data_IF_134260010825
#
_entry.id   IF_134260010825
#
_cell.length_a   1.000
_cell.length_b   1.000
_cell.length_c   1.000
_cell.angle_alpha   90.00
_cell.angle_beta   90.00
_cell.angle_gamma   90.00
#
_symmetry.space_group_name_H-M   'P 1'
#
loop_
_entity.id
_entity.type
_entity.pdbx_description
1 polymer ?
#
# COMPACT_ATOMS: atom_id res chain seq x y z
N UNK A 1 70.78 36.54 -23.48
CA UNK A 1 72.36 35.97 -22.85
C UNK A 1 71.98 35.49 -21.36
N UNK A 2 73.34 34.39 -21.59
CA UNK A 2 73.75 34.70 -19.82
C UNK A 2 72.58 33.92 -18.67
N UNK A 3 72.17 32.10 -18.21
CA UNK A 3 71.86 32.21 -16.92
C UNK A 3 72.44 32.59 -15.21
N UNK A 4 71.93 32.55 -14.19
CA UNK A 4 72.33 32.85 -13.02
C UNK A 4 71.20 31.80 -12.40
N UNK A 5 71.43 31.69 -11.06
CA UNK A 5 72.29 30.67 -10.67
C UNK A 5 72.13 29.19 -9.83
N UNK A 6 72.97 28.64 -9.72
CA UNK A 6 73.01 27.53 -8.52
C UNK A 6 73.12 28.23 -6.80
N UNK A 7 72.39 27.61 -6.37
CA UNK A 7 72.99 27.15 -4.38
C UNK A 7 72.51 26.23 -4.31
N UNK A 8 73.04 24.94 -3.75
CA UNK A 8 73.02 24.13 -2.64
C UNK A 8 74.45 24.04 -1.77
N UNK A 9 73.83 23.70 -0.74
CA UNK A 9 74.95 23.68 0.27
C UNK A 9 74.91 22.33 0.96
N UNK A 10 75.76 21.37 0.94
CA UNK A 10 76.07 20.46 1.54
C UNK A 10 76.55 20.47 3.29
N UNK A 11 75.87 19.13 3.94
CA UNK A 11 77.11 18.00 5.16
C UNK A 11 75.87 17.36 5.83
N UNK A 12 75.91 15.84 6.07
CA UNK A 12 76.95 14.99 5.96
C UNK A 12 77.67 14.92 7.52
N UNK A 13 77.32 13.79 8.36
CA UNK A 13 77.21 12.29 7.97
C UNK A 13 76.98 11.66 8.76
N UNK A 14 76.30 10.58 9.02
CA UNK A 14 76.49 9.22 9.08
C UNK A 14 77.53 8.84 10.61
N UNK A 15 77.18 7.40 10.90
CA UNK A 15 76.26 6.22 11.05
C UNK A 15 76.48 5.10 12.02
N UNK A 16 75.44 4.75 12.68
CA UNK A 16 75.79 2.98 12.91
C UNK A 16 74.13 2.20 13.01
N UNK A 17 74.93 1.01 13.06
CA UNK A 17 73.60 -0.26 12.69
C UNK A 17 73.57 -0.80 14.12
N UNK A 18 72.55 -1.84 14.59
CA UNK A 18 72.35 -2.94 14.82
C UNK A 18 71.05 -3.41 15.23
N UNK A 19 70.00 -4.51 15.13
CA UNK A 19 70.31 -5.89 14.38
C UNK A 19 69.12 -6.40 14.10
N UNK A 20 68.84 -6.97 13.58
CA UNK A 20 67.82 -8.43 13.39
C UNK A 20 66.66 -9.06 14.30
N UNK A 21 65.12 -9.39 13.47
CA UNK A 21 64.22 -9.55 13.22
C UNK A 21 63.45 -10.87 13.24
N UNK A 22 62.17 -10.31 12.41
CA UNK A 22 61.11 -11.18 12.73
C UNK A 22 60.37 -11.15 11.39
N UNK A 23 60.22 -12.35 10.41
CA UNK A 23 59.08 -12.10 9.73
C UNK A 23 57.48 -12.14 9.86
N UNK A 24 57.15 -11.53 8.91
CA UNK A 24 55.56 -12.21 8.59
C UNK A 24 55.61 -11.03 7.49
N UNK A 25 55.87 -11.82 5.80
CA UNK A 25 55.02 -11.20 4.85
C UNK A 25 53.27 -11.47 4.20
N UNK A 26 52.73 -10.52 5.41
CA UNK A 26 51.32 -10.88 4.83
C UNK A 26 51.44 -9.97 3.01
N UNK A 27 51.75 -10.68 2.73
CA UNK A 27 50.77 -10.73 0.84
C UNK A 27 49.78 -9.86 0.99
N UNK A 28 49.32 -8.63 0.88
CA UNK A 28 47.89 -8.13 0.46
C UNK A 28 47.82 -9.00 -0.24
N UNK A 29 47.39 -10.88 -1.05
CA UNK A 29 46.30 -10.70 -1.95
C UNK A 29 45.21 -9.47 -2.22
N UNK A 30 44.74 -8.77 -2.78
CA UNK A 30 43.88 -7.98 -2.79
C UNK A 30 42.98 -8.89 -3.75
N UNK A 31 42.05 -10.11 -3.41
CA UNK A 31 41.16 -10.84 -3.61
C UNK A 31 40.21 -9.77 -4.13
N UNK A 32 40.47 -9.52 -5.63
CA UNK A 32 39.03 -8.99 -5.91
C UNK A 32 38.05 -10.02 -6.71
N UNK A 33 37.41 -10.34 -5.70
CA UNK A 33 36.20 -10.81 -5.90
C UNK A 33 35.03 -9.54 -6.08
N UNK A 34 34.84 -9.89 -7.63
CA UNK A 34 34.15 -9.38 -8.78
C UNK A 34 32.40 -9.41 -7.81
N UNK A 35 32.43 -8.80 -6.56
CA UNK A 35 31.13 -8.52 -5.60
C UNK A 35 30.27 -7.61 -7.14
N UNK A 36 29.50 -8.34 -7.74
CA UNK A 36 28.47 -7.78 -8.68
C UNK A 36 27.36 -7.16 -7.32
N UNK A 37 26.86 -6.17 -7.87
CA UNK A 37 26.06 -6.23 -6.70
C UNK A 37 24.95 -6.45 -6.27
N UNK A 38 24.75 -7.36 -5.21
CA UNK A 38 23.80 -7.78 -4.67
C UNK A 38 22.50 -6.79 -4.78
N UNK A 39 22.69 -5.74 -4.75
CA UNK A 39 21.74 -4.72 -4.34
C UNK A 39 20.83 -4.01 -5.60
N UNK A 40 21.86 -4.52 -6.77
CA UNK A 40 21.42 -4.19 -8.15
C UNK A 40 20.23 -5.35 -8.89
N UNK A 41 20.46 -6.35 -8.16
CA UNK A 41 19.53 -7.72 -8.83
C UNK A 41 17.90 -7.12 -8.00
N UNK A 42 17.85 -6.67 -6.93
CA UNK A 42 17.00 -6.35 -5.99
C UNK A 42 15.93 -5.32 -6.98
N UNK A 43 16.47 -4.76 -8.27
CA UNK A 43 15.62 -3.69 -8.57
C UNK A 43 15.13 -4.51 -10.47
N UNK A 44 15.39 -5.71 -10.29
CA UNK A 44 15.31 -7.10 -11.77
C UNK A 44 15.15 -7.99 -11.45
N UNK A 45 14.42 -8.47 -10.10
CA UNK A 45 13.87 -9.79 -9.67
C UNK A 45 12.68 -10.61 -10.40
N UNK A 46 12.10 -9.81 -10.91
CA UNK A 46 11.20 -10.63 -11.66
C UNK A 46 11.48 -11.18 -13.11
N UNK A 47 12.69 -10.90 -13.79
CA UNK A 47 13.39 -11.98 -15.28
C UNK A 47 14.37 -12.36 -14.44
N UNK A 48 14.78 -13.48 -13.93
CA UNK A 48 15.98 -14.20 -13.59
C UNK A 48 15.40 -14.98 -12.44
N UNK A 49 15.96 -16.59 -12.80
CA UNK A 49 15.55 -17.42 -11.90
C UNK A 49 16.80 -18.17 -11.34
N UNK A 50 17.38 -19.00 -10.74
CA UNK A 50 18.20 -19.50 -9.94
C UNK A 50 18.51 -20.90 -10.48
N UNK A 51 19.56 -21.41 -10.82
CA UNK A 51 19.73 -22.94 -11.48
C UNK A 51 20.45 -23.70 -10.10
N UNK A 52 19.75 -24.57 -9.45
CA UNK A 52 20.23 -24.85 -8.42
C UNK A 52 21.46 -25.83 -8.45
N UNK A 53 21.79 -26.50 -9.44
CA UNK A 53 22.90 -26.88 -9.46
C UNK A 53 24.39 -26.47 -9.49
N UNK A 54 24.34 -24.89 -10.62
CA UNK A 54 25.82 -24.77 -10.47
C UNK A 54 25.50 -22.81 -10.08
N UNK A 55 24.46 -22.96 -8.90
CA UNK A 55 24.40 -21.47 -8.18
C UNK A 55 23.69 -20.02 -9.41
N UNK A 56 24.16 -20.25 -10.89
CA UNK A 56 23.60 -19.64 -11.72
C UNK A 56 22.33 -18.53 -11.78
N UNK A 57 22.33 -17.10 -11.98
CA UNK A 57 21.14 -17.08 -12.41
C UNK A 57 20.90 -16.44 -13.67
N UNK A 58 19.93 -16.82 -14.31
CA UNK A 58 19.42 -17.46 -15.52
C UNK A 58 18.32 -16.13 -15.95
N UNK A 59 18.03 -16.04 -16.93
CA UNK A 59 16.93 -14.89 -17.64
C UNK A 59 15.47 -16.18 -17.85
N UNK A 60 14.56 -15.61 -17.21
CA UNK A 60 13.63 -16.70 -17.71
C UNK A 60 13.12 -16.62 -19.25
N UNK A 61 12.37 -17.66 -19.35
CA UNK A 61 11.75 -17.81 -21.12
C UNK A 61 10.32 -16.64 -20.96
N UNK A 62 10.25 -16.67 -22.20
CA UNK A 62 9.16 -15.74 -22.29
C UNK A 62 7.94 -16.31 -22.62
N UNK A 63 6.70 -16.03 -22.33
CA UNK A 63 5.14 -16.63 -22.75
C UNK A 63 5.09 -17.31 -23.87
N UNK A 64 4.79 -18.57 -23.86
CA UNK A 64 4.69 -19.27 -25.13
C UNK A 64 6.32 -20.12 -25.58
N UNK A 65 7.05 -20.44 -24.44
CA UNK A 65 8.34 -20.97 -24.28
C UNK A 65 8.63 -21.95 -23.17
N UNK A 66 9.09 -22.73 -23.14
CA UNK A 66 9.35 -23.61 -22.10
C UNK A 66 11.25 -23.89 -22.16
N UNK A 67 12.08 -24.05 -21.05
CA UNK A 67 13.27 -24.02 -21.38
C UNK A 67 13.82 -25.49 -21.57
N UNK A 68 14.58 -25.53 -22.50
CA UNK A 68 14.98 -26.55 -23.01
C UNK A 68 16.47 -26.75 -22.23
N UNK A 69 17.33 -25.52 -22.55
CA UNK A 69 18.64 -25.64 -21.80
C UNK A 69 18.64 -24.38 -20.43
N UNK A 70 19.44 -24.65 -19.63
CA UNK A 70 19.81 -23.94 -19.00
C UNK A 70 20.97 -22.99 -19.11
N UNK A 71 21.20 -21.96 -19.03
CA UNK A 71 22.36 -20.67 -19.15
C UNK A 71 23.27 -20.98 -18.86
N UNK A 72 24.57 -21.12 -20.04
CA UNK A 72 26.03 -21.69 -19.18
C UNK A 72 26.64 -20.62 -18.90
N UNK A 73 26.42 -19.52 -18.31
CA UNK A 73 26.69 -18.35 -17.45
C UNK A 73 26.31 -17.33 -16.82
N UNK A 74 26.72 -16.42 -15.89
CA UNK A 74 25.96 -15.71 -15.03
C UNK A 74 25.04 -14.54 -15.97
N UNK A 75 23.60 -14.68 -15.12
CA UNK A 75 23.28 -13.82 -15.80
C UNK A 75 22.75 -13.80 -17.40
N UNK A 76 22.82 -15.09 -17.70
CA UNK A 76 22.78 -15.60 -19.38
C UNK A 76 21.73 -15.60 -19.97
N UNK A 77 21.28 -15.86 -20.93
CA UNK A 77 19.88 -16.20 -21.60
C UNK A 77 19.93 -17.65 -21.09
N UNK A 78 18.53 -18.52 -20.85
CA UNK A 78 18.48 -19.94 -21.15
C UNK A 78 17.93 -19.89 -22.62
N UNK A 79 17.85 -21.54 -23.35
CA UNK A 79 17.67 -21.64 -24.48
C UNK A 79 16.36 -22.17 -24.47
N UNK A 80 15.12 -21.25 -25.40
CA UNK A 80 14.10 -21.43 -24.96
C UNK A 80 13.09 -21.82 -26.13
N UNK A 81 12.58 -23.07 -26.25
CA UNK A 81 11.68 -23.35 -27.36
C UNK A 81 10.12 -23.37 -27.21
N UNK A 82 9.19 -23.61 -28.40
CA UNK A 82 8.21 -22.65 -28.49
C UNK A 82 7.23 -24.03 -27.98
N UNK A 83 5.80 -23.95 -27.75
CA UNK A 83 4.55 -25.14 -27.00
C UNK A 83 4.59 -25.39 -28.00
N UNK A 84 4.11 -26.46 -28.34
CA UNK A 84 3.30 -27.70 -29.28
C UNK A 84 1.80 -27.12 -28.93
N UNK A 85 0.87 -27.33 -29.91
CA UNK A 85 -0.25 -27.09 -30.13
C UNK A 85 -1.14 -27.25 -28.87
N UNK A 86 -0.96 -28.45 -27.62
CA UNK A 86 -1.47 -29.01 -27.17
C UNK A 86 -0.77 -28.16 -25.64
N UNK A 87 0.26 -27.70 -25.70
CA UNK A 87 0.85 -26.64 -24.72
C UNK A 87 0.92 -25.20 -24.55
N UNK A 88 1.08 -24.45 -23.67
CA UNK A 88 0.73 -23.48 -22.93
C UNK A 88 1.35 -22.83 -22.01
N UNK A 89 2.44 -21.62 -21.65
CA UNK A 89 3.00 -20.94 -20.74
C UNK A 89 2.43 -19.51 -21.06
N UNK A 90 1.69 -19.04 -20.11
CA UNK A 90 0.84 -17.72 -19.74
C UNK A 90 1.77 -16.18 -19.69
N UNK A 91 3.13 -16.76 -18.82
CA UNK A 91 3.92 -15.52 -17.89
C UNK A 91 5.30 -16.02 -18.26
N UNK A 92 6.70 -15.11 -18.30
CA UNK A 92 7.71 -15.54 -18.17
C UNK A 92 7.81 -16.43 -17.24
N UNK A 93 8.75 -17.58 -17.48
CA UNK A 93 8.76 -19.33 -16.63
C UNK A 93 10.24 -19.53 -16.77
N UNK A 94 10.10 -20.61 -15.77
CA UNK A 94 11.10 -21.26 -15.79
C UNK A 94 11.18 -22.64 -16.45
N UNK A 95 9.92 -23.36 -16.74
CA UNK A 95 9.23 -24.29 -16.79
C UNK A 95 9.99 -25.47 -17.92
N UNK A 96 10.47 -26.56 -17.50
CA UNK A 96 11.14 -27.23 -18.33
C UNK A 96 9.96 -27.85 -19.30
N UNK A 97 9.00 -27.71 -19.12
CA UNK A 97 7.64 -28.18 -20.53
C UNK A 97 6.87 -27.26 -20.22
N UNK A 98 5.50 -26.96 -21.36
CA UNK A 98 4.39 -26.39 -21.06
C UNK A 98 3.57 -26.80 -20.22
N UNK A 99 2.74 -26.10 -19.93
CA UNK A 99 1.67 -26.92 -19.17
C UNK A 99 0.43 -27.20 -20.10
N UNK A 100 -0.34 -28.44 -19.92
CA UNK A 100 -1.17 -29.05 -20.74
C UNK A 100 -2.26 -28.22 -20.87
N UNK A 101 -3.30 -27.15 -22.35
CA UNK A 101 -4.42 -27.11 -22.49
C UNK A 101 -5.14 -27.80 -21.52
N UNK A 102 -6.52 -27.25 -21.68
CA UNK A 102 -7.47 -27.62 -20.34
C UNK A 102 -8.47 -28.32 -21.93
N UNK A 103 -8.88 -29.84 -21.76
CA UNK A 103 -10.22 -30.00 -22.49
C UNK A 103 -11.50 -29.56 -21.75
N UNK A 104 -11.96 -29.17 -22.20
CA UNK A 104 -13.66 -28.34 -21.60
C UNK A 104 -14.36 -29.75 -21.55
N UNK A 105 -15.60 -29.95 -20.21
CA UNK A 105 -16.05 -30.75 -19.86
C UNK A 105 -17.36 -30.89 -20.63
N UNK A 106 -17.84 -31.65 -20.22
CA UNK A 106 -19.46 -31.86 -20.96
C UNK A 106 -20.66 -31.17 -20.59
N UNK A 107 -20.45 -30.28 -19.27
CA UNK A 107 -21.30 -28.98 -19.07
C UNK A 107 -20.64 -27.87 -19.06
N UNK A 108 -19.88 -28.09 -20.29
CA UNK A 108 -19.28 -27.05 -20.57
C UNK A 108 -19.34 -26.91 -21.95
N UNK A 109 -18.51 -24.90 -22.64
CA UNK A 109 -18.44 -24.92 -23.77
C UNK A 109 -17.18 -24.37 -23.97
N UNK A 110 -16.73 -24.53 -25.06
CA UNK A 110 -15.26 -23.30 -25.56
C UNK A 110 -15.78 -22.31 -25.65
N UNK A 111 -15.06 -21.08 -24.77
CA UNK A 111 -14.95 -19.86 -25.23
C UNK A 111 -14.02 -19.26 -25.95
N UNK A 112 -12.77 -19.70 -26.05
CA UNK A 112 -11.58 -19.55 -26.50
C UNK A 112 -10.50 -20.83 -26.41
N UNK A 113 -10.17 -21.20 -27.83
CA UNK A 113 -9.34 -22.16 -28.20
C UNK A 113 -7.81 -21.80 -27.16
N UNK A 114 -7.05 -22.61 -26.87
CA UNK A 114 -5.52 -23.18 -26.54
C UNK A 114 -5.27 -22.52 -27.76
N UNK A 115 -3.59 -21.20 -27.43
CA UNK A 115 -2.57 -20.97 -27.70
C UNK A 115 -1.55 -21.45 -26.96
N UNK A 116 -0.13 -20.56 -27.71
CA UNK A 116 0.99 -21.07 -26.40
C UNK A 116 0.98 -19.71 -24.87
N UNK A 117 0.64 -19.07 -25.62
CA UNK A 117 0.58 -18.09 -24.38
C UNK A 117 -0.61 -18.31 -23.49
N UNK A 118 -1.73 -18.99 -23.89
CA UNK A 118 -3.39 -18.95 -22.95
C UNK A 118 -3.59 -20.12 -23.07
N UNK A 119 -4.27 -20.90 -21.64
CA UNK A 119 -4.78 -22.13 -21.49
C UNK A 119 -6.32 -21.83 -22.52
N UNK A 120 -6.81 -23.36 -22.95
CA UNK A 120 -8.57 -23.15 -22.94
C UNK A 120 -9.74 -22.34 -21.78
N UNK A 121 -10.34 -21.47 -22.81
CA UNK A 121 -11.41 -20.44 -21.56
C UNK A 121 -12.65 -21.88 -22.01
N UNK A 122 -12.95 -22.18 -20.51
CA UNK A 122 -14.09 -22.83 -20.39
C UNK A 122 -15.42 -22.08 -19.88
N UNK A 123 -16.72 -22.34 -20.33
CA UNK A 123 -17.68 -21.63 -19.35
C UNK A 123 -18.64 -22.18 -19.34
N UNK A 124 -19.66 -22.08 -18.84
CA UNK A 124 -20.59 -23.34 -18.33
C UNK A 124 -21.69 -22.77 -19.85
N UNK A 125 -22.39 -23.85 -19.99
CA UNK A 125 -23.59 -23.92 -21.06
C UNK A 125 -24.64 -23.64 -20.69
N UNK A 126 -25.71 -22.84 -21.25
CA UNK A 126 -26.79 -21.66 -21.15
C UNK A 126 -27.84 -22.58 -19.94
N UNK A 127 -27.99 -20.99 -19.09
CA UNK A 127 -28.80 -21.70 -17.84
C UNK A 127 -28.14 -22.47 -17.17
N UNK A 128 -27.10 -22.58 -16.82
CA UNK A 128 -25.95 -23.28 -15.92
C UNK A 128 -24.80 -22.14 -15.31
N UNK A 129 -24.16 -22.08 -14.27
CA UNK A 129 -23.16 -21.00 -13.51
C UNK A 129 -22.05 -21.59 -13.05
N UNK A 130 -21.15 -20.91 -12.01
CA UNK A 130 -20.33 -21.41 -11.28
C UNK A 130 -19.68 -19.58 -10.98
N UNK A 131 -19.95 -19.33 -9.45
CA UNK A 131 -19.17 -18.30 -8.72
C UNK A 131 -17.54 -18.43 -9.03
N UNK A 132 -16.73 -17.25 -9.68
CA UNK A 132 -15.59 -17.05 -9.43
C UNK A 132 -14.72 -17.39 -7.68
N UNK A 133 -15.34 -17.07 -7.03
CA UNK A 133 -15.36 -17.66 -5.68
C UNK A 133 -14.53 -18.98 -5.12
N UNK A 134 -15.13 -19.42 -5.86
CA UNK A 134 -14.57 -21.40 -5.78
C UNK A 134 -14.07 -22.14 -7.12
N UNK A 135 -13.40 -22.86 -6.94
CA UNK A 135 -13.30 -23.78 -8.26
C UNK A 135 -14.29 -24.74 -8.60
N UNK A 136 -14.77 -24.43 -10.33
CA UNK A 136 -15.44 -24.93 -10.83
C UNK A 136 -15.77 -26.17 -11.25
N UNK A 137 -15.94 -27.34 -10.41
CA UNK A 137 -15.75 -28.53 -10.57
C UNK A 137 -17.29 -28.88 -10.81
N UNK A 138 -18.18 -28.11 -11.15
CA UNK A 138 -19.40 -28.60 -11.64
C UNK A 138 -20.47 -27.24 -12.27
N UNK A 139 -20.90 -26.82 -13.02
CA UNK A 139 -21.75 -26.01 -13.87
C UNK A 139 -23.43 -26.07 -12.90
N UNK A 140 -23.44 -25.11 -12.18
CA UNK A 140 -24.80 -25.27 -11.30
C UNK A 140 -26.22 -24.87 -12.17
N UNK A 141 -27.33 -25.20 -11.90
CA UNK A 141 -28.28 -24.77 -12.61
C UNK A 141 -28.41 -23.50 -12.41
N UNK A 142 -29.14 -22.32 -13.17
CA UNK A 142 -29.50 -21.15 -12.69
C UNK A 142 -30.81 -21.43 -12.03
N UNK A 143 -30.66 -20.66 -11.29
CA UNK A 143 -32.37 -21.09 -10.45
C UNK A 143 -33.40 -19.90 -11.74
N UNK A 144 -34.63 -20.26 -11.70
CA UNK A 144 -35.51 -20.27 -12.76
C UNK A 144 -36.28 -18.90 -12.46
N UNK A 145 -36.65 -18.49 -11.14
CA UNK A 145 -37.58 -17.20 -10.65
C UNK A 145 -36.39 -17.17 -9.08
N UNK A 146 -37.06 -15.64 -8.83
CA UNK A 146 -36.96 -15.26 -7.26
C UNK A 146 -38.00 -15.76 -6.65
N UNK A 147 -37.09 -16.11 -5.50
CA UNK A 147 -38.14 -16.17 -4.40
C UNK A 147 -39.26 -15.36 -4.20
N UNK A 148 -40.27 -15.85 -3.35
CA UNK A 148 -41.40 -14.94 -3.26
C UNK A 148 -41.35 -13.66 -2.91
N UNK A 149 -41.98 -12.82 -3.01
CA UNK A 149 -42.01 -11.44 -2.69
C UNK A 149 -40.48 -10.69 -3.44
N UNK A 150 -39.51 -11.10 -4.27
CA UNK A 150 -38.36 -10.70 -4.52
C UNK A 150 -38.92 -10.27 -6.00
N UNK A 151 -38.07 -9.34 -6.94
CA UNK A 151 -37.97 -9.08 -8.15
C UNK A 151 -36.46 -9.51 -8.69
N UNK A 152 -36.63 -9.88 -9.91
CA UNK A 152 -34.99 -10.11 -11.20
C UNK A 152 -34.62 -8.90 -11.41
N UNK A 153 -33.55 -8.69 -10.55
CA UNK A 153 -32.25 -7.57 -10.65
C UNK A 153 -31.72 -7.88 -11.90
N UNK A 154 -30.92 -8.56 -12.53
CA UNK A 154 -30.28 -8.95 -13.13
C UNK A 154 -30.23 -10.67 -13.67
N UNK A 155 -30.38 -11.00 -14.89
CA UNK A 155 -29.77 -12.32 -15.47
C UNK A 155 -29.00 -13.02 -15.09
N UNK A 156 -29.41 -14.38 -15.31
CA UNK A 156 -28.13 -15.36 -14.58
C UNK A 156 -27.32 -15.06 -15.99
N UNK A 157 -26.07 -15.69 -15.31
CA UNK A 157 -24.96 -15.33 -16.42
C UNK A 157 -23.59 -16.52 -16.13
N UNK A 158 -23.06 -17.08 -16.49
CA UNK A 158 -22.11 -18.14 -16.96
C UNK A 158 -21.05 -18.45 -15.04
N UNK A 159 -21.06 -17.01 -14.49
CA UNK A 159 -20.37 -16.61 -13.56
C UNK A 159 -21.37 -16.30 -12.51
N UNK A 160 -22.45 -16.01 -12.66
CA UNK A 160 -23.41 -16.10 -11.13
C UNK A 160 -24.31 -16.33 -11.37
N UNK A 161 -25.60 -16.45 -10.51
CA UNK A 161 -26.68 -17.02 -10.49
C UNK A 161 -27.99 -15.84 -11.04
N UNK A 162 -28.74 -16.08 -10.71
CA UNK A 162 -29.81 -15.10 -11.05
C UNK A 162 -29.81 -14.16 -9.54
N UNK A 163 -29.27 -12.72 -9.65
CA UNK A 163 -29.59 -11.76 -8.59
C UNK A 163 -31.28 -11.20 -8.60
N UNK A 164 -31.63 -11.47 -7.37
CA UNK A 164 -32.95 -11.16 -6.90
C UNK A 164 -32.58 -9.78 -5.98
N UNK A 165 -33.46 -9.55 -5.50
CA UNK A 165 -33.82 -8.32 -4.68
C UNK A 165 -35.59 -8.02 -4.36
N UNK A 166 -35.35 -7.00 -3.37
CA UNK A 166 -36.91 -6.74 -2.66
C UNK A 166 -37.38 -6.13 -4.15
N UNK A 167 -38.83 -5.97 -4.50
CA UNK A 167 -38.99 -4.77 -5.56
C UNK A 167 -39.22 -3.13 -5.49
N UNK A 168 -38.24 -2.68 -5.83
CA UNK A 168 -37.70 -1.35 -5.60
C UNK A 168 -38.94 -0.56 -6.52
N UNK A 169 -39.68 -0.13 -5.52
CA UNK A 169 -40.90 0.88 -6.16
C UNK A 169 -40.09 1.77 -6.51
N UNK A 170 -40.72 2.21 -7.64
CA UNK A 170 -39.36 3.45 -8.61
C UNK A 170 -39.24 4.37 -7.47
N UNK A 171 -37.64 3.99 -7.49
CA UNK A 171 -36.87 5.13 -6.07
C UNK A 171 -36.97 6.23 -7.30
N UNK A 172 -38.08 7.45 -6.44
CA UNK A 172 -38.62 7.98 -7.45
C UNK A 172 -37.74 9.26 -8.47
N UNK A 173 -38.00 9.74 -9.23
CA UNK A 173 -37.38 10.61 -10.42
C UNK A 173 -37.58 12.28 -9.56
N UNK A 174 -38.73 12.01 -8.83
CA UNK A 174 -38.53 13.53 -7.46
C UNK A 174 -37.67 13.59 -6.81
N UNK A 175 -36.23 12.54 -6.38
CA UNK A 175 -35.34 12.95 -5.73
C UNK A 175 -34.36 13.48 -6.42
N UNK A 176 -34.62 12.85 -8.10
CA UNK A 176 -33.34 13.97 -8.62
C UNK A 176 -34.08 15.21 -8.92
N UNK A 177 -35.62 14.96 -9.09
CA UNK A 177 -35.93 16.70 -9.89
C UNK A 177 -35.41 17.99 -8.10
N UNK A 178 -35.79 17.38 -7.06
CA UNK A 178 -35.45 18.58 -5.40
C UNK A 178 -34.12 18.19 -5.51
N UNK A 179 -32.64 17.49 -6.00
CA UNK A 179 -31.70 17.71 -5.85
C UNK A 179 -31.34 18.84 -7.33
N UNK A 180 -32.02 18.64 -8.46
CA UNK A 180 -31.45 19.31 -9.29
C UNK A 180 -32.32 21.32 -8.80
N UNK A 181 -33.59 21.31 -8.26
CA UNK A 181 -33.95 22.43 -7.92
C UNK A 181 -33.45 23.05 -6.66
N UNK A 182 -32.80 22.27 -5.78
CA UNK A 182 -32.18 22.62 -4.69
C UNK A 182 -30.46 23.68 -5.50
N UNK A 183 -30.12 22.74 -6.24
CA UNK A 183 -28.16 23.45 -7.11
C UNK A 183 -28.60 24.35 -7.49
N UNK A 184 -30.26 24.73 -8.48
CA UNK A 184 -30.43 25.79 -9.08
C UNK A 184 -30.86 26.78 -8.24
N UNK A 185 -31.77 26.62 -7.00
CA UNK A 185 -31.58 28.08 -6.41
C UNK A 185 -30.38 28.30 -5.31
N UNK A 186 -28.95 27.62 -4.82
CA UNK A 186 -28.33 27.73 -4.79
C UNK A 186 -27.43 28.57 -5.68
N UNK A 187 -27.27 28.24 -7.11
CA UNK A 187 -26.87 28.84 -7.95
C UNK A 187 -27.20 30.19 -8.54
N UNK A 188 -28.57 30.52 -8.23
CA UNK A 188 -29.36 31.70 -8.10
C UNK A 188 -28.63 32.49 -6.83
N UNK A 189 -28.64 32.02 -5.61
CA UNK A 189 -28.32 32.58 -4.65
C UNK A 189 -26.62 33.37 -4.95
N UNK A 190 -25.88 32.31 -5.26
CA UNK A 190 -24.34 32.93 -5.10
C UNK A 190 -24.10 34.15 -6.36
N UNK A 191 -25.11 34.03 -7.71
CA UNK A 191 -25.55 35.06 -8.34
C UNK A 191 -25.41 36.18 -7.76
N UNK A 192 -26.67 36.46 -7.09
CA UNK A 192 -27.11 37.60 -6.22
C UNK A 192 -26.28 37.77 -5.31
N UNK A 193 -25.35 37.20 -4.24
CA UNK A 193 -24.38 37.97 -3.58
C UNK A 193 -23.22 38.31 -4.71
N UNK A 194 -22.70 37.58 -5.40
CA UNK A 194 -21.66 38.49 -6.39
C UNK A 194 -22.29 39.88 -7.17
N UNK A 195 -23.49 39.58 -7.56
CA UNK A 195 -24.09 40.89 -7.50
C UNK A 195 -24.02 42.03 -6.64
N UNK A 196 -24.65 41.26 -5.29
CA UNK A 196 -24.11 42.77 -3.90
C UNK A 196 -23.09 42.81 -3.75
N UNK A 197 -22.19 41.97 -4.19
CA UNK A 197 -20.61 42.35 -3.96
C UNK A 197 -20.10 43.27 -4.60
N UNK A 198 -20.37 43.25 -6.34
CA UNK A 198 -20.45 44.29 -7.42
C UNK A 198 -20.67 45.16 -6.97
N UNK A 199 -22.05 45.61 -6.47
CA UNK A 199 -22.58 46.71 -6.62
C UNK A 199 -22.70 47.48 -5.23
N UNK A 200 -21.32 47.15 -4.82
CA UNK A 200 -20.86 47.77 -3.08
C UNK A 200 -19.54 48.47 -3.55
N UNK A 201 -19.08 48.43 -4.46
CA UNK A 201 -18.08 49.28 -5.16
C UNK A 201 -18.58 50.19 -5.82
N UNK A 202 -18.98 51.48 -4.97
CA UNK A 202 -18.81 52.60 -5.93
C UNK A 202 -17.55 53.29 -6.61
N UNK A 203 -17.55 53.37 -7.38
CA UNK A 203 -16.02 53.86 -7.92
C UNK A 203 -16.22 55.16 -8.29
N UNK A 204 -16.02 56.18 -7.81
CA UNK A 204 -15.87 57.46 -7.69
C UNK A 204 -14.82 58.21 -8.42
N UNK A 205 -15.66 59.09 -9.47
CA UNK A 205 -14.86 59.20 -10.85
C UNK A 205 -15.13 60.04 -11.90
N UNK A 206 -15.98 60.60 -12.01
CA UNK A 206 -15.67 61.64 -13.04
C UNK A 206 -17.09 61.75 -14.16
N UNK A 207 -18.02 62.69 -14.95
CA UNK A 207 -18.68 63.07 -15.62
C UNK A 207 -18.71 64.07 -16.51
N UNK A 208 -17.60 63.43 -17.74
CA UNK A 208 -18.40 64.54 -18.80
C UNK A 208 -18.94 63.98 -20.08
N UNK A 209 -19.91 64.70 -20.45
CA UNK A 209 -20.70 65.00 -21.96
C UNK A 209 -20.25 63.86 -22.98
N UNK A 210 -21.58 62.97 -23.13
CA UNK A 210 -22.29 63.22 -24.36
C UNK A 210 -21.82 62.58 -25.90
N UNK A 211 -22.14 61.65 -26.36
CA UNK A 211 -21.41 61.11 -27.40
C UNK A 211 -22.36 60.41 -28.65
N UNK A 212 -24.10 60.52 -28.04
CA UNK A 212 -25.22 59.80 -29.21
C UNK A 212 -24.69 59.19 -30.50
N UNK A 213 -24.65 57.20 -30.58
CA UNK A 213 -25.44 56.90 -31.06
C UNK A 213 -24.95 55.06 -31.28
N UNK A 214 -26.05 54.70 -31.26
CA UNK A 214 -26.85 53.23 -31.70
C UNK A 214 -25.74 51.67 -31.42
N UNK A 215 -26.25 50.91 -30.94
CA UNK A 215 -26.37 49.65 -31.44
C UNK A 215 -25.35 48.43 -31.98
N UNK A 216 -24.69 47.82 -30.50
CA UNK A 216 -24.45 46.38 -30.46
C UNK A 216 -24.44 46.13 -29.27
N UNK A 217 -25.33 44.87 -28.73
CA UNK A 217 -25.02 43.86 -27.57
C UNK A 217 -23.59 43.57 -27.70
N UNK A 218 -23.22 42.89 -28.72
CA UNK A 218 -21.62 42.39 -29.18
C UNK A 218 -20.57 43.46 -28.50
N UNK A 219 -21.05 44.42 -28.65
CA UNK A 219 -19.98 45.60 -28.26
C UNK A 219 -19.45 45.49 -26.94
N UNK A 220 -20.75 45.17 -26.15
CA UNK A 220 -20.87 45.33 -24.97
C UNK A 220 -20.00 43.96 -24.17
N UNK A 221 -20.19 42.92 -24.59
CA UNK A 221 -19.85 42.04 -24.29
C UNK A 221 -18.41 41.56 -24.46
N UNK A 222 -17.90 42.41 -25.40
CA UNK A 222 -16.43 42.00 -26.07
C UNK A 222 -16.01 43.27 -25.24
N UNK A 223 -16.24 44.09 -24.79
CA UNK A 223 -15.39 45.25 -23.48
C UNK A 223 -15.64 44.59 -22.77
N UNK A 224 -16.82 43.56 -21.93
CA UNK A 224 -16.27 42.80 -20.57
C UNK A 224 -15.66 41.70 -20.55
N UNK A 225 -15.63 40.82 -22.21
CA UNK A 225 -14.32 39.82 -21.97
C UNK A 225 -13.32 40.42 -22.22
N UNK A 226 -12.44 41.42 -22.94
CA UNK A 226 -11.16 41.83 -22.72
C UNK A 226 -10.78 42.70 -21.51
N UNK A 227 -11.66 42.94 -20.69
CA UNK A 227 -11.40 43.43 -19.26
C UNK A 227 -10.73 42.30 -18.20
N UNK A 228 -11.61 41.45 -18.33
CA UNK A 228 -11.24 40.03 -17.47
C UNK A 228 -10.02 39.37 -18.20
N UNK A 229 -9.30 39.75 -18.84
CA UNK A 229 -8.40 39.41 -19.97
C UNK A 229 -6.90 40.42 -19.66
N UNK A 230 -6.81 41.11 -18.98
CA UNK A 230 -5.70 42.21 -18.88
C UNK A 230 -5.32 42.83 -17.37
N UNK A 231 -5.29 41.93 -16.44
CA UNK A 231 -5.16 41.94 -14.83
C UNK A 231 -4.61 40.96 -14.09
N UNK A 232 -3.13 40.46 -14.63
CA UNK A 232 -2.15 39.89 -14.57
C UNK A 232 -0.96 40.90 -13.63
N UNK A 233 -0.45 40.12 -12.77
CA UNK A 233 1.02 40.35 -11.87
C UNK A 233 1.14 42.13 -11.55
N UNK A 234 1.55 41.83 -9.88
CA UNK A 234 2.08 43.13 -9.14
C UNK A 234 1.11 43.93 -8.87
N UNK A 235 0.77 44.15 -7.20
CA UNK A 235 1.54 43.70 -6.08
C UNK A 235 0.76 43.19 -4.88
N UNK A 236 1.76 42.46 -3.69
CA UNK A 236 1.18 41.85 -3.04
C UNK A 236 1.69 42.35 -1.89
N UNK A 237 1.42 43.79 -1.17
CA UNK A 237 1.72 44.63 -0.18
C UNK A 237 1.69 43.75 1.48
N UNK A 238 2.73 44.02 2.43
CA UNK A 238 2.85 43.14 3.49
C UNK A 238 1.97 43.41 4.58
N UNK A 239 0.69 43.52 4.87
CA UNK A 239 0.17 43.98 6.20
C UNK A 239 -1.10 42.73 6.74
N UNK A 240 0.18 42.10 7.29
CA UNK A 240 -0.61 41.18 8.81
C UNK A 240 0.07 40.76 9.46
N UNK A 241 1.64 41.56 10.03
CA UNK A 241 2.35 41.22 10.83
C UNK A 241 2.28 42.29 11.92
N UNK A 242 1.74 42.83 12.01
CA UNK A 242 1.33 43.80 13.57
C UNK A 242 0.35 43.66 14.25
N UNK A 243 0.34 43.45 16.09
CA UNK A 243 -0.58 43.22 16.68
C UNK A 243 -0.50 42.04 17.32
N UNK A 244 0.29 41.06 17.60
CA UNK A 244 0.69 40.45 18.44
C UNK A 244 2.29 41.20 19.15
N UNK A 245 2.33 41.99 19.56
CA UNK A 245 3.13 42.25 21.11
C UNK A 245 2.47 43.21 21.91
N UNK A 246 1.54 42.53 22.37
CA UNK A 246 0.84 43.06 24.20
C UNK A 246 -0.25 41.96 24.27
N UNK A 247 -0.94 41.26 24.88
CA UNK A 247 -0.19 41.79 26.18
C UNK A 247 -0.14 39.88 26.73
N UNK A 248 1.51 39.66 26.86
CA UNK A 248 2.15 38.46 27.70
C UNK A 248 3.04 39.20 28.88
N UNK A 249 2.39 39.44 30.13
CA UNK A 249 3.06 39.69 30.97
C UNK A 249 1.95 39.94 32.16
N UNK A 250 1.91 39.55 33.49
CA UNK A 250 1.28 39.66 34.43
C UNK A 250 -0.26 39.37 34.00
N UNK A 251 -0.22 38.20 35.29
CA UNK A 251 -0.27 37.89 36.42
C UNK A 251 -1.23 36.86 37.36
N UNK A 252 -0.54 35.68 38.17
CA UNK A 252 -0.97 35.18 39.28
C UNK A 252 -2.31 34.49 39.15
N UNK A 253 -2.59 33.11 39.84
CA UNK A 253 -3.51 32.09 39.82
C UNK A 253 -4.22 33.10 41.41
N UNK A 254 -5.05 31.87 41.61
CA UNK A 254 -5.80 30.98 41.52
C UNK A 254 -7.25 30.51 41.95
N UNK A 255 -7.81 29.07 41.56
CA UNK A 255 -9.01 28.62 41.28
C UNK A 255 -9.54 28.78 42.38
N UNK A 256 -11.41 28.77 41.92
CA UNK A 256 -12.60 28.51 42.21
C UNK A 256 -13.54 27.95 41.12
N UNK A 257 -14.31 27.08 41.32
CA UNK A 257 -15.19 25.97 41.78
C UNK A 257 -16.40 25.39 41.97
N UNK A 258 -16.71 24.47 41.38
CA UNK A 258 -18.28 24.13 41.23
C UNK A 258 -18.77 22.49 40.87
N UNK A 259 -19.13 21.99 41.16
CA UNK A 259 -19.32 20.96 42.29
C UNK A 259 -20.46 19.59 41.46
N UNK A 260 -19.69 18.25 42.33
CA UNK A 260 -19.92 17.17 43.14
C UNK A 260 -21.56 16.62 41.71
N UNK A 261 -21.56 14.80 41.39
CA UNK A 261 -21.77 14.00 41.72
C UNK A 261 -23.26 13.33 42.29
N UNK A 262 -23.13 12.37 42.51
CA UNK A 262 -22.69 11.07 43.12
C UNK A 262 -22.74 9.71 41.53
N UNK A 263 -22.11 8.94 41.63
CA UNK A 263 -21.59 7.85 42.95
C UNK A 263 -21.49 6.51 43.06
N UNK A 264 -20.80 5.62 42.70
CA UNK A 264 -21.19 4.21 43.08
C UNK A 264 -20.16 3.56 42.80
N UNK A 265 -19.07 2.91 44.30
CA UNK A 265 -19.07 1.90 44.33
C UNK A 265 -18.05 1.18 43.21
N UNK A 266 -16.63 1.49 43.33
CA UNK A 266 -15.34 0.63 43.77
C UNK A 266 -15.58 -0.86 44.05
N UNK A 267 -14.77 -1.49 42.79
CA UNK A 267 -14.25 -2.92 42.82
C UNK A 267 -12.96 -3.32 42.79
N UNK A 268 -11.96 -3.24 43.77
CA UNK A 268 -10.58 -3.45 43.69
C UNK A 268 -10.07 -5.21 43.79
N UNK A 269 -9.95 -5.65 42.61
CA UNK A 269 -9.19 -6.62 42.38
C UNK A 269 -7.81 -6.28 41.96
N UNK A 270 -6.67 -6.54 42.78
CA UNK A 270 -5.56 -6.29 42.77
C UNK A 270 -4.68 -8.00 42.55
N UNK A 271 -3.95 -8.07 41.89
CA UNK A 271 -3.27 -9.40 41.74
C UNK A 271 -1.70 -8.23 40.70
N UNK A 272 -0.99 -7.96 41.35
CA UNK A 272 0.05 -7.45 41.11
C UNK A 272 1.40 -8.69 41.49
N UNK A 273 1.44 -8.86 39.89
CA UNK A 273 2.55 -10.17 39.81
C UNK A 273 3.86 -9.27 39.19
N UNK A 274 4.99 -9.61 39.36
CA UNK A 274 6.18 -8.66 40.03
C UNK A 274 7.21 -9.49 38.55
N UNK A 275 6.83 -9.32 37.35
CA UNK A 275 7.49 -9.57 35.90
C UNK A 275 6.78 -8.79 34.75
N UNK A 276 6.27 -7.50 34.79
CA UNK A 276 6.51 -6.50 33.89
C UNK A 276 7.77 -5.95 33.40
N UNK A 277 8.31 -7.13 32.28
CA UNK A 277 9.22 -5.94 31.51
C UNK A 277 8.11 -4.82 30.15
N UNK A 278 9.01 -3.86 30.81
CA UNK A 278 8.03 -2.83 30.11
C UNK A 278 7.93 -2.56 28.41
N UNK A 279 6.99 -3.85 28.06
CA UNK A 279 6.76 -3.77 26.91
C UNK A 279 6.72 -2.20 26.11
N UNK A 280 7.34 -2.49 24.89
CA UNK A 280 7.50 -1.10 24.20
C UNK A 280 6.79 -0.91 23.27
N UNK A 281 6.26 -0.45 23.49
CA UNK A 281 5.03 0.16 22.35
C UNK A 281 5.37 1.01 21.09
N UNK A 282 4.41 0.50 19.91
CA UNK A 282 5.46 0.56 18.21
C UNK A 282 4.39 1.72 18.09
N UNK A 283 4.83 2.55 17.46
CA UNK A 283 3.98 3.32 16.58
C UNK A 283 4.42 3.19 15.16
N UNK A 284 3.29 3.58 14.19
CA UNK A 284 3.59 3.78 12.67
C UNK A 284 4.81 5.07 12.41
N UNK A 285 5.28 4.49 11.64
CA UNK A 285 6.43 6.16 11.17
C UNK A 285 5.30 6.88 10.38
N UNK A 286 5.71 7.85 10.84
CA UNK A 286 4.77 9.50 9.65
C UNK A 286 4.81 8.96 7.89
N UNK A 287 4.15 9.14 7.45
CA UNK A 287 4.07 9.27 6.20
C UNK A 287 3.65 7.86 5.46
N UNK A 288 3.15 6.93 5.86
CA UNK A 288 2.27 5.69 5.50
C UNK A 288 1.26 5.50 6.06
N UNK A 289 0.23 4.91 5.24
CA UNK A 289 -1.28 4.18 5.69
C UNK A 289 -0.84 3.38 7.03
N UNK A 290 -1.75 3.52 7.86
CA UNK A 290 -1.13 2.42 9.39
C UNK A 290 -1.86 1.02 9.09
N UNK A 291 -3.20 1.25 7.93
CA UNK A 291 -3.46 -0.49 7.78
C UNK A 291 -2.47 -1.35 6.93
N UNK A 292 -2.09 -0.31 5.76
CA UNK A 292 -0.91 -1.22 4.92
C UNK A 292 0.50 -1.51 5.66
N UNK A 293 0.91 -0.73 6.42
CA UNK A 293 2.24 -0.72 7.23
C UNK A 293 2.08 -1.74 8.22
N UNK A 294 0.52 -1.90 8.73
CA UNK A 294 0.33 -3.54 9.54
C UNK A 294 0.02 -4.55 9.08
N UNK A 295 -0.51 -4.48 7.55
CA UNK A 295 -0.98 -5.43 6.71
C UNK A 295 0.70 -6.11 6.05
N UNK A 296 1.62 -4.89 5.92
CA UNK A 296 2.85 -5.50 5.63
C UNK A 296 3.65 -6.45 6.50
N UNK A 297 3.61 -5.77 7.90
CA UNK A 297 4.15 -6.22 8.95
C UNK A 297 4.28 -7.87 8.89
N UNK A 298 2.89 -8.35 8.52
CA UNK A 298 2.05 -10.26 8.34
C UNK A 298 3.06 -10.93 7.79
N UNK A 299 4.52 -10.78 6.87
CA UNK A 299 5.32 -11.60 6.18
C UNK A 299 6.17 -11.58 7.34
N UNK A 300 6.55 -10.45 8.22
CA UNK A 300 7.36 -10.71 9.28
C UNK A 300 6.74 -11.98 11.14
N UNK A 301 5.75 -11.63 10.93
CA UNK A 301 5.05 -12.75 12.14
C UNK A 301 4.64 -14.22 11.41
N UNK A 302 4.13 -14.00 10.16
CA UNK A 302 4.54 -15.67 9.58
C UNK A 302 5.65 -16.48 9.07
N UNK A 303 6.32 -15.68 8.92
CA UNK A 303 8.23 -15.98 8.99
C UNK A 303 8.87 -16.13 10.09
N UNK A 304 8.23 -15.77 11.16
CA UNK A 304 8.89 -15.91 12.32
C UNK A 304 8.23 -16.57 13.55
N UNK A 305 7.43 -16.52 13.40
CA UNK A 305 6.00 -17.43 14.25
C UNK A 305 6.38 -19.06 14.14
N UNK A 306 7.05 -19.70 15.04
CA UNK A 306 6.47 -21.36 14.26
C UNK A 306 5.11 -21.96 13.85
N UNK A 307 5.19 -22.47 12.77
CA UNK A 307 4.05 -22.98 12.00
C UNK A 307 3.02 -24.03 12.48
N UNK A 308 3.83 -24.52 13.93
CA UNK A 308 3.09 -25.61 14.78
C UNK A 308 2.01 -24.50 15.68
N UNK A 309 2.27 -23.49 16.50
CA UNK A 309 1.67 -22.27 16.99
C UNK A 309 0.59 -21.50 16.38
N UNK A 310 0.22 -21.56 15.14
CA UNK A 310 -0.63 -20.73 14.33
C UNK A 310 -2.17 -20.64 14.85
N UNK A 311 -2.05 -21.79 14.65
CA UNK A 311 -3.83 -21.80 15.38
C UNK A 311 -3.91 -21.20 17.09
N UNK A 312 -2.95 -21.61 17.74
CA UNK A 312 -3.17 -21.25 19.04
C UNK A 312 -2.78 -19.81 19.10
N UNK A 313 -1.91 -18.97 18.36
CA UNK A 313 -1.79 -17.47 18.00
C UNK A 313 -3.30 -16.96 17.67
N UNK A 314 -3.79 -17.54 16.45
CA UNK A 314 -4.93 -17.24 15.90
C UNK A 314 -6.40 -17.05 16.96
N UNK A 315 -6.33 -18.17 18.10
CA UNK A 315 -7.17 -17.95 19.39
C UNK A 315 -6.44 -17.21 20.06
N UNK A 316 -5.38 -16.82 20.31
CA UNK A 316 -5.32 -15.54 21.23
C UNK A 316 -5.57 -14.20 20.57
N UNK A 317 -5.75 -14.01 19.48
CA UNK A 317 -6.35 -12.98 18.40
C UNK A 317 -7.84 -13.21 18.17
N UNK A 318 -8.68 -13.80 19.20
CA UNK A 318 -10.31 -13.94 19.15
C UNK A 318 -10.65 -14.63 17.91
N UNK A 319 -10.23 -15.48 17.22
CA UNK A 319 -10.48 -16.17 16.25
C UNK A 319 -11.55 -17.37 16.42
N UNK A 320 -12.21 -17.61 15.85
CA UNK A 320 -13.06 -18.54 16.04
C UNK A 320 -12.22 -20.17 15.11
N UNK A 321 -12.86 -21.03 15.96
CA UNK A 321 -12.38 -22.54 14.61
C UNK A 321 -12.80 -22.60 13.61
N UNK A 322 -14.38 -21.88 13.28
CA UNK A 322 -14.19 -21.74 12.05
C UNK A 322 -13.54 -20.70 10.86
N UNK A 323 -13.19 -19.86 11.80
CA UNK A 323 -12.11 -18.88 10.70
C UNK A 323 -10.62 -19.72 10.71
N UNK A 324 -10.10 -20.54 11.72
CA UNK A 324 -9.04 -21.23 11.60
C UNK A 324 -9.09 -22.18 10.65
N UNK A 325 -10.37 -22.75 10.11
CA UNK A 325 -10.58 -23.85 9.51
C UNK A 325 -10.55 -22.71 7.76
N UNK A 326 -11.15 -21.97 7.68
CA UNK A 326 -11.46 -21.35 6.42
C UNK A 326 -9.87 -21.10 5.95
N UNK A 327 -9.23 -20.48 6.82
CA UNK A 327 -7.65 -20.27 6.62
C UNK A 327 -6.78 -21.16 6.41
N UNK A 328 -7.28 -22.32 6.67
CA UNK A 328 -6.38 -23.52 6.35
C UNK A 328 -6.84 -24.13 5.29
N UNK A 329 -7.75 -23.46 5.05
CA UNK A 329 -8.67 -24.48 3.87
C UNK A 329 -8.55 -23.54 2.17
N UNK A 330 -8.32 -22.34 2.34
CA UNK A 330 -7.61 -20.93 1.24
C UNK A 330 -6.83 -21.43 0.46
N UNK A 331 -5.89 -22.34 1.07
CA UNK A 331 -4.89 -22.54 -0.08
C UNK A 331 -4.01 -23.64 0.72
N UNK A 332 -4.27 -24.70 -0.14
CA UNK A 332 -3.61 -26.17 -0.07
C UNK A 332 -2.06 -26.44 -0.84
N UNK A 333 -1.80 -24.96 -1.70
CA UNK A 333 -0.45 -24.63 -2.20
C UNK A 333 0.12 -23.65 -2.00
N UNK A 334 -0.08 -22.41 -1.82
CA UNK A 334 0.95 -21.43 -0.94
C UNK A 334 0.82 -21.63 1.02
N UNK A 335 2.18 -21.72 1.12
CA UNK A 335 2.63 -21.99 2.58
C UNK A 335 1.60 -21.14 3.93
N UNK A 336 0.51 -20.47 3.05
CA UNK A 336 0.95 -19.00 4.46
C UNK A 336 -1.10 -19.08 4.35
N UNK A 337 -1.51 -20.07 5.48
CA UNK A 337 -2.96 -20.55 6.26
C UNK A 337 -2.59 -19.18 7.54
N UNK A 338 -0.76 -19.04 8.25
CA UNK A 338 -1.09 -18.14 8.42
C UNK A 338 -1.24 -16.50 8.60
N UNK A 339 -0.94 -16.17 6.98
CA UNK A 339 -0.81 -15.08 6.38
C UNK A 339 -2.20 -14.14 6.32
N UNK A 340 -3.51 -15.41 5.69
CA UNK A 340 -4.72 -15.75 5.39
C UNK A 340 -5.13 -15.08 7.05
N UNK A 341 -4.81 -15.75 8.24
CA UNK A 341 -5.68 -15.94 9.72
C UNK A 341 -5.14 -14.65 9.53
N UNK A 342 -4.02 -13.66 9.63
CA UNK A 342 -3.80 -12.20 9.93
C UNK A 342 -5.11 -11.80 8.93
N UNK A 343 -4.89 -11.57 7.65
CA UNK A 343 -6.08 -10.96 7.14
C UNK A 343 -7.44 -10.98 7.56
N UNK A 344 -8.14 -11.89 8.14
CA UNK A 344 -9.01 -12.50 8.54
C UNK A 344 -9.17 -11.51 9.86
N UNK A 345 -8.17 -11.71 10.91
CA UNK A 345 -8.35 -10.89 11.94
C UNK A 345 -8.35 -9.44 11.81
N UNK A 346 -7.23 -8.65 10.90
CA UNK A 346 -7.46 -7.54 10.36
C UNK A 346 -8.93 -7.24 10.29
N UNK A 347 -9.56 -7.77 9.30
CA UNK A 347 -10.79 -7.20 8.50
C UNK A 347 -11.95 -7.51 10.10
N UNK A 348 -11.49 -8.34 11.08
CA UNK A 348 -13.12 -8.01 12.23
C UNK A 348 -12.43 -6.94 13.00
N UNK A 349 -11.12 -7.04 13.37
CA UNK A 349 -10.74 -5.70 13.99
C UNK A 349 -10.74 -4.25 13.22
N UNK A 350 -10.88 -4.33 12.14
CA UNK A 350 -11.15 -3.11 11.34
C UNK A 350 -9.96 -1.91 11.79
N UNK A 351 -10.54 -0.46 12.00
CA UNK A 351 -9.22 0.15 12.63
C UNK A 351 -8.93 -0.02 13.82
N UNK A 352 -9.44 -0.86 14.87
CA UNK A 352 -9.01 -1.38 16.14
C UNK A 352 -7.30 -2.27 16.32
N UNK A 353 -7.45 -2.63 14.50
CA UNK A 353 -6.17 -3.69 14.28
C UNK A 353 -4.42 -2.85 14.71
N UNK A 354 -4.02 -3.62 15.55
CA UNK A 354 -2.47 -2.77 15.39
C UNK A 354 -1.37 -3.62 15.75
N UNK A 355 -0.39 -3.35 15.73
CA UNK A 355 0.94 -4.42 15.70
C UNK A 355 0.94 -4.58 17.43
N UNK A 356 0.85 -3.69 18.01
CA UNK A 356 0.90 -3.87 19.53
C UNK A 356 0.02 -5.04 20.12
N UNK A 357 -1.32 -5.00 19.11
CA UNK A 357 -2.12 -6.21 19.47
C UNK A 357 -1.89 -7.45 19.10
N UNK A 358 -0.87 -7.45 18.37
CA UNK A 358 -0.49 -8.96 17.45
C UNK A 358 0.55 -9.30 18.40
N UNK A 359 1.86 -8.48 18.69
CA UNK A 359 2.58 -8.61 19.98
C UNK A 359 2.27 -9.14 21.16
N UNK A 360 1.31 -8.40 21.87
CA UNK A 360 0.78 -8.97 22.64
C UNK A 360 0.11 -10.24 22.71
N UNK A 361 -0.73 -10.60 21.93
CA UNK A 361 -1.48 -12.21 21.81
C UNK A 361 -0.05 -13.01 21.47
N UNK A 362 1.46 -12.90 21.05
CA UNK A 362 2.48 -13.35 21.58
C UNK A 362 3.03 -13.82 22.74
N UNK A 363 2.94 -12.53 23.30
CA UNK A 363 2.98 -12.95 24.96
C UNK A 363 2.31 -13.75 25.50
N UNK A 364 0.68 -13.55 25.30
CA UNK A 364 -0.19 -14.59 25.89
C UNK A 364 0.31 -16.17 25.67
N UNK A 365 0.58 -16.00 23.97
CA UNK A 365 0.90 -17.56 24.57
C UNK A 365 2.56 -18.43 24.84
N UNK A 366 3.13 -17.43 25.19
CA UNK A 366 4.82 -17.69 25.90
C UNK A 366 5.39 -17.75 24.91
N UNK A 367 5.27 -16.88 23.72
CA UNK A 367 5.93 -16.54 22.87
C UNK A 367 6.67 -15.35 22.60
N UNK A 368 6.64 -14.27 23.81
CA UNK A 368 7.04 -12.99 24.24
C UNK A 368 8.64 -13.21 23.59
N UNK A 369 9.69 -14.01 23.46
CA UNK A 369 10.73 -14.13 23.07
C UNK A 369 10.99 -13.47 21.97
N UNK A 370 9.63 -14.44 20.91
CA UNK A 370 9.34 -14.20 19.33
C UNK A 370 9.13 -12.36 19.36
N UNK A 371 8.13 -11.89 20.15
CA UNK A 371 7.78 -10.91 19.97
C UNK A 371 8.72 -9.70 20.00
N UNK A 372 9.73 -9.69 20.68
CA UNK A 372 10.54 -8.75 20.98
C UNK A 372 11.58 -8.87 19.59
N UNK A 373 12.00 -10.27 19.24
CA UNK A 373 12.30 -10.37 18.19
C UNK A 373 11.97 -9.99 16.91
N UNK A 374 10.21 -9.69 16.74
CA UNK A 374 9.90 -9.30 15.75
C UNK A 374 9.58 -7.73 15.60
N UNK A 375 9.47 -7.14 16.91
CA UNK A 375 9.69 -6.02 17.33
C UNK A 375 10.74 -5.17 16.73
N UNK A 376 11.81 -5.46 17.06
CA UNK A 376 13.15 -5.20 16.79
C UNK A 376 13.41 -5.22 15.60
N UNK A 377 12.88 -6.40 14.54
CA UNK A 377 13.11 -6.61 13.24
C UNK A 377 11.72 -5.40 12.30
N UNK A 378 11.08 -4.93 12.89
CA UNK A 378 10.05 -4.16 12.03
C UNK A 378 10.34 -2.85 12.59
N UNK A 379 11.21 -2.33 13.73
CA UNK A 379 11.56 -1.01 13.91
C UNK A 379 13.23 -0.77 13.03
N UNK A 380 14.02 -2.25 12.59
CA UNK A 380 15.20 -1.96 11.65
C UNK A 380 14.77 -1.91 10.28
N UNK A 381 13.56 -2.43 9.84
CA UNK A 381 13.08 -2.08 8.53
C UNK A 381 12.34 -1.03 8.42
N UNK A 382 12.37 0.31 9.55
CA UNK A 382 11.98 1.61 9.27
C UNK A 382 10.39 1.34 9.34
N UNK A 383 9.59 0.56 9.74
CA UNK A 383 8.35 0.31 8.78
C UNK A 383 7.64 1.03 10.25
N UNK A 384 7.86 0.42 11.32
CA UNK A 384 7.65 1.13 13.05
C UNK A 384 8.86 1.66 13.84
N UNK A 385 8.28 2.52 14.91
CA UNK A 385 9.26 3.07 15.87
C UNK A 385 9.00 3.02 17.06
N UNK A 386 9.68 2.74 18.34
CA UNK A 386 9.27 2.50 19.25
C UNK A 386 8.72 4.14 19.82
N UNK A 387 7.84 4.08 21.05
CA UNK A 387 7.21 4.95 21.17
C UNK A 387 7.95 5.66 22.31
N UNK A 388 8.79 6.96 22.07
CA UNK A 388 9.46 8.01 22.88
C UNK A 388 8.77 7.97 24.48
N UNK A 389 9.71 7.09 25.06
CA UNK A 389 8.99 7.33 27.13
C UNK A 389 9.30 8.85 26.99
N UNK A 390 8.05 8.75 27.52
CA UNK A 390 7.23 10.41 28.20
C UNK A 390 8.16 10.24 29.58
N UNK A 391 9.76 10.93 29.52
CA UNK A 391 9.53 11.60 30.80
C UNK A 391 9.24 11.98 31.67
N UNK A 392 8.84 11.85 33.01
CA UNK A 392 7.85 13.13 33.60
C UNK A 392 9.00 12.91 34.79
N UNK A 393 9.81 14.51 34.38
CA UNK A 393 9.75 14.92 35.20
C UNK A 393 9.03 15.95 36.04
N UNK A 394 8.93 15.50 36.94
CA UNK A 394 7.65 15.89 38.20
C UNK A 394 8.48 17.14 39.12
#
# INVERSE_FOLDING_TARGET
>A
MRSALRLSSRRGCLPLLLAKAVLSTAAAVEVRRDRVDLLELSRKGEDFYQVQDSGWYCRLCPAGTYVAEHCKEQNGSSTCLPCEADGYVEYPSHFGRCLRCWTCREDQVELSPCNATRNTQCVCKNGTFCSPDHPCEMCQKCQSRCPSGQVKIAPCTPHSDLLCGPPTGSFSGSYMIVIVIIVALAAVLLLLLLWKRCCRHPAAGDSRDLGRKSGNVVHYLVLQLTRCWRGGLGTRDNIRNEHLSRDQERGLLPAVGAPSAPGLEEVVARTSDPSAKTQKILVPVPGEDPVILLRRSFHVFARDVPFKDWKRYGRALDLLENDLALAEMNDKYSQEPFFQMLNMWQNKQGMSASVNTLLEALHRIDLGGIAEDISSKLVQQGSFQYQPLKLSYG
#
